data_IF_545264308676
#
_entry.id   IF_545264308676
#
_cell.length_a   1.000
_cell.length_b   1.000
_cell.length_c   1.000
_cell.angle_alpha   90.00
_cell.angle_beta   90.00
_cell.angle_gamma   90.00
#
_symmetry.space_group_name_H-M   'P 1'
#
loop_
_entity.id
_entity.type
_entity.pdbx_description
1 polymer ?
#
# COMPACT_ATOMS: atom_id res chain seq x y z
N UNK A 1 2.86 2.06 34.36
CA UNK A 1 3.83 1.98 33.16
C UNK A 1 3.16 3.12 32.24
N UNK A 2 3.27 4.13 31.90
CA UNK A 2 2.98 5.45 31.48
C UNK A 2 3.60 5.60 29.53
N UNK A 3 2.70 6.46 28.92
CA UNK A 3 3.56 6.79 27.64
C UNK A 3 4.79 7.21 27.75
N UNK A 4 4.55 8.33 28.75
CA UNK A 4 6.10 8.97 29.02
C UNK A 4 6.95 8.70 29.63
N UNK A 5 6.44 7.02 30.14
CA UNK A 5 8.31 6.44 30.12
C UNK A 5 9.14 5.90 28.79
N UNK A 6 8.47 6.34 28.01
CA UNK A 6 8.83 5.54 26.49
C UNK A 6 9.64 6.86 25.39
N UNK A 7 10.71 7.06 24.81
CA UNK A 7 11.01 7.49 24.17
C UNK A 7 11.07 7.95 22.59
N UNK A 8 10.76 6.49 22.35
CA UNK A 8 10.34 5.87 21.13
C UNK A 8 9.18 5.50 20.17
N UNK A 9 8.43 5.75 19.08
CA UNK A 9 7.17 4.89 18.77
C UNK A 9 7.58 4.33 17.56
N UNK A 10 8.03 3.33 17.39
CA UNK A 10 7.69 2.15 16.44
C UNK A 10 6.28 2.34 15.63
N UNK A 11 6.05 2.42 14.45
CA UNK A 11 4.82 2.63 13.76
C UNK A 11 5.09 2.14 12.55
N UNK A 12 4.27 1.14 12.44
CA UNK A 12 3.35 0.27 11.12
C UNK A 12 3.46 2.21 10.18
N UNK A 13 3.14 1.36 8.45
CA UNK A 13 3.15 2.90 7.60
C UNK A 13 1.32 2.11 6.89
N UNK A 14 1.47 1.38 6.27
CA UNK A 14 0.50 1.21 5.23
C UNK A 14 -0.73 0.28 6.23
N UNK A 15 -1.75 0.54 6.16
CA UNK A 15 -3.39 0.31 7.02
C UNK A 15 -3.24 0.97 8.88
N UNK A 16 -1.91 1.79 8.54
CA UNK A 16 -1.62 2.93 9.96
C UNK A 16 -2.02 4.11 9.69
N UNK A 17 -0.87 4.65 8.95
CA UNK A 17 -1.16 6.49 8.58
C UNK A 17 -1.36 6.64 6.66
N UNK A 18 -1.26 5.40 5.89
CA UNK A 18 -1.27 5.32 4.94
C UNK A 18 -2.82 4.62 4.59
N UNK A 19 -4.04 4.83 3.41
CA UNK A 19 -5.21 3.69 3.17
C UNK A 19 -4.99 3.74 2.61
N UNK A 20 -3.91 2.07 2.05
CA UNK A 20 -4.09 1.33 1.30
C UNK A 20 -4.77 0.80 0.79
N UNK A 21 -6.03 0.21 0.86
CA UNK A 21 -7.40 -0.45 0.93
C UNK A 21 -8.03 0.69 0.23
N UNK A 22 -8.25 1.97 0.50
CA UNK A 22 -8.66 2.73 -0.74
C UNK A 22 -7.68 3.06 -2.22
N UNK A 23 -6.29 3.22 -1.96
CA UNK A 23 -5.10 3.42 -3.09
C UNK A 23 -5.38 2.20 -4.05
N UNK A 24 -5.49 0.94 -3.24
CA UNK A 24 -5.21 -0.40 -3.75
C UNK A 24 -6.49 -0.62 -4.66
N UNK A 25 -7.59 -0.32 -4.40
CA UNK A 25 -9.33 -0.17 -5.06
C UNK A 25 -9.10 0.33 -6.41
N UNK A 26 -8.78 2.29 -5.96
CA UNK A 26 -8.68 3.24 -6.67
C UNK A 26 -7.55 2.64 -7.85
N UNK A 27 -6.33 2.09 -7.43
CA UNK A 27 -5.32 1.32 -8.90
C UNK A 27 -5.59 0.56 -9.56
N UNK A 28 -6.83 -0.48 -8.82
CA UNK A 28 -7.72 -1.95 -9.53
C UNK A 28 -8.53 -1.06 -10.60
N UNK A 29 -8.82 0.08 -10.70
CA UNK A 29 -10.31 0.41 -10.78
C UNK A 29 -10.27 0.25 -12.55
N UNK A 30 -8.91 0.17 -13.46
CA UNK A 30 -9.11 0.36 -15.04
C UNK A 30 -9.32 -1.02 -15.12
N UNK A 31 -9.04 -2.36 -14.32
CA UNK A 31 -9.14 -3.86 -14.29
C UNK A 31 -10.95 -3.97 -14.05
N UNK A 32 -11.15 -3.72 -13.05
CA UNK A 32 -12.42 -3.65 -12.50
C UNK A 32 -13.46 -3.50 -13.18
N UNK A 33 -13.54 -1.81 -13.59
CA UNK A 33 -14.51 -1.29 -14.39
C UNK A 33 -14.66 -2.28 -16.33
N UNK A 34 -13.44 -2.95 -16.52
CA UNK A 34 -13.28 -3.50 -17.87
C UNK A 34 -14.58 -5.00 -17.35
N UNK A 35 -14.03 -5.41 -15.89
CA UNK A 35 -15.39 -6.90 -15.21
C UNK A 35 -16.39 -6.16 -15.04
N UNK A 36 -17.41 -4.72 -14.90
CA UNK A 36 -18.21 -4.14 -14.53
C UNK A 36 -19.22 -3.99 -15.68
N UNK A 37 -17.99 -3.45 -16.86
CA UNK A 37 -18.43 -3.53 -18.23
C UNK A 37 -19.27 -4.98 -18.75
N UNK A 38 -18.11 -6.23 -18.78
CA UNK A 38 -18.21 -7.72 -19.29
C UNK A 38 -19.56 -7.84 -18.41
N UNK A 39 -19.57 -7.92 -17.32
CA UNK A 39 -21.26 -8.68 -16.32
C UNK A 39 -22.21 -7.73 -15.72
N UNK A 40 -21.99 -6.50 -16.63
CA UNK A 40 -23.03 -5.43 -16.11
C UNK A 40 -23.52 -5.14 -14.61
N UNK A 41 -22.03 -5.64 -13.78
CA UNK A 41 -22.19 -5.49 -12.76
C UNK A 41 -20.79 -4.84 -11.97
N UNK A 42 -20.71 -3.96 -11.02
CA UNK A 42 -18.88 -3.66 -10.43
C UNK A 42 -18.79 -5.37 -9.76
N UNK A 43 -17.42 -5.71 -8.90
CA UNK A 43 -17.39 -6.30 -8.02
C UNK A 43 -17.32 -5.55 -6.79
N UNK A 44 -17.76 -6.21 -5.48
CA UNK A 44 -18.09 -6.50 -4.06
C UNK A 44 -16.28 -5.97 -3.81
N UNK A 45 -16.47 -4.59 -3.07
CA UNK A 45 -15.30 -4.14 -2.73
C UNK A 45 -14.33 -5.07 -2.05
N UNK A 46 -14.73 -6.08 -0.79
CA UNK A 46 -14.35 -6.95 -0.03
C UNK A 46 -13.63 -8.04 -0.45
N UNK A 47 -14.41 -8.18 -1.65
CA UNK A 47 -13.56 -9.48 -2.88
C UNK A 47 -12.89 -9.21 -3.58
N UNK A 48 -12.44 -7.88 -4.09
CA UNK A 48 -11.37 -7.13 -4.53
C UNK A 48 -10.28 -7.22 -3.74
N UNK A 49 -10.70 -7.00 -2.06
CA UNK A 49 -9.43 -6.77 -0.88
C UNK A 49 -8.86 -8.21 -0.98
N UNK A 50 -9.90 -9.09 -0.84
CA UNK A 50 -9.66 -10.96 -0.92
C UNK A 50 -8.85 -11.05 -1.76
N UNK A 51 -9.38 -11.35 -3.04
CA UNK A 51 -8.37 -11.59 -4.24
C UNK A 51 -6.73 -10.95 -4.10
N UNK A 52 -6.96 -9.71 -3.80
CA UNK A 52 -5.32 -8.84 -4.18
C UNK A 52 -4.68 -9.31 -2.59
N UNK A 53 -5.19 -9.30 -1.52
CA UNK A 53 -4.38 -9.92 0.21
C UNK A 53 -3.99 -11.31 -0.50
N UNK A 54 -4.79 -12.40 -1.00
CA UNK A 54 -4.54 -13.57 -1.31
C UNK A 54 -3.10 -13.30 -2.29
N UNK A 55 -3.36 -12.93 -3.24
CA UNK A 55 -2.08 -13.11 -4.45
C UNK A 55 -0.93 -12.01 -3.99
N UNK A 56 -1.12 -11.17 -3.33
CA UNK A 56 0.28 -10.40 -2.36
C UNK A 56 0.77 -10.95 -1.41
N UNK A 57 0.26 -11.80 -0.51
CA UNK A 57 1.16 -12.82 0.18
C UNK A 57 1.50 -13.87 -0.44
N UNK A 58 0.70 -14.63 -1.06
CA UNK A 58 1.39 -15.27 -2.18
C UNK A 58 2.98 -15.17 -2.70
N UNK A 59 2.26 -13.92 -3.27
CA UNK A 59 3.68 -13.58 -4.03
C UNK A 59 5.38 -13.09 -3.39
N UNK A 60 4.80 -12.55 -2.02
CA UNK A 60 5.96 -12.03 -1.18
C UNK A 60 6.45 -13.45 -0.62
N UNK A 61 5.54 -14.46 -0.05
CA UNK A 61 6.47 -15.91 0.42
C UNK A 61 7.29 -16.53 -0.67
N UNK A 62 7.24 -16.21 -2.30
CA UNK A 62 7.45 -17.12 -3.38
C UNK A 62 8.58 -16.07 -3.93
N UNK A 63 8.74 -15.08 -3.95
CA UNK A 63 10.02 -13.81 -4.51
C UNK A 63 10.30 -13.07 -3.03
N UNK A 64 10.81 -13.23 -2.00
CA UNK A 64 11.15 -12.11 -0.57
C UNK A 64 12.01 -11.03 -1.64
N UNK A 65 12.98 -11.38 -2.32
CA UNK A 65 13.68 -10.27 -2.59
C UNK A 65 12.95 -9.46 -3.63
N UNK A 66 11.73 -9.43 -4.05
CA UNK A 66 11.75 -8.62 -4.92
C UNK A 66 11.43 -6.99 -4.62
N UNK A 67 11.35 -6.24 -5.32
CA UNK A 67 10.66 -5.14 -4.66
C UNK A 67 9.14 -4.64 -4.67
N UNK A 68 9.18 -4.26 -3.79
CA UNK A 68 7.40 -3.86 -3.82
C UNK A 68 6.62 -3.68 -4.85
N UNK A 69 7.18 -2.49 -6.07
CA UNK A 69 6.45 -2.40 -7.10
C UNK A 69 6.24 -3.51 -7.98
N UNK A 70 7.43 -4.26 -8.15
CA UNK A 70 7.37 -5.08 -9.24
C UNK A 70 6.46 -6.36 -8.62
N UNK A 71 5.94 -6.61 -7.15
CA UNK A 71 5.03 -7.62 -6.49
C UNK A 71 4.10 -7.41 -7.09
N UNK A 72 3.33 -5.93 -6.51
CA UNK A 72 2.41 -5.72 -7.07
C UNK A 72 1.79 -5.41 -8.34
N UNK A 73 2.81 -5.36 -9.54
CA UNK A 73 3.09 -5.68 -11.07
C UNK A 73 2.21 -7.07 -11.44
N UNK A 74 3.05 -8.11 -10.38
CA UNK A 74 2.42 -9.50 -10.86
C UNK A 74 1.12 -9.54 -10.05
N UNK A 75 1.27 -9.06 -8.82
CA UNK A 75 -0.34 -9.36 -8.22
C UNK A 75 -1.20 -9.04 -9.14
N UNK A 76 -1.62 -7.45 -9.96
CA UNK A 76 -1.97 -6.85 -11.10
C UNK A 76 -2.03 -7.94 -12.15
N UNK A 77 -1.06 -8.72 -12.77
CA UNK A 77 -1.27 -9.35 -13.78
C UNK A 77 -2.29 -11.01 -12.91
N UNK A 78 -1.85 -11.33 -11.88
CA UNK A 78 -3.02 -12.65 -11.51
C UNK A 78 -4.15 -12.18 -11.24
N UNK A 79 -4.40 -11.19 -10.89
CA UNK A 79 -6.04 -10.69 -10.55
C UNK A 79 -6.45 -10.63 -11.52
N UNK A 80 -5.78 -9.96 -13.32
CA UNK A 80 -6.01 -10.21 -14.58
C UNK A 80 -6.47 -11.42 -15.21
N UNK A 81 -5.90 -11.94 -15.06
CA UNK A 81 -5.76 -14.09 -15.18
C UNK A 81 -6.97 -14.40 -14.55
N UNK A 82 -7.11 -14.12 -13.56
CA UNK A 82 -8.24 -15.38 -12.45
C UNK A 82 -9.93 -14.28 -12.91
N UNK A 83 -9.38 -13.21 -13.27
CA UNK A 83 -10.69 -12.80 -13.59
C UNK A 83 -11.00 -12.68 -14.95
N UNK A 84 -10.10 -13.21 -16.20
CA UNK A 84 -10.28 -13.46 -17.31
C UNK A 84 -10.20 -12.26 -18.28
N UNK A 85 -9.06 -11.19 -17.32
CA UNK A 85 -9.19 -9.76 -18.63
C UNK A 85 -7.76 -9.88 -19.18
N UNK A 86 -7.75 -9.53 -20.33
CA UNK A 86 -6.49 -9.29 -21.17
C UNK A 86 -5.68 -7.88 -20.27
N UNK A 87 -4.32 -8.08 -20.01
CA UNK A 87 -3.24 -6.89 -19.32
C UNK A 87 -2.40 -6.90 -19.97
N UNK A 88 -2.24 -5.87 -20.33
CA UNK A 88 0.10 -5.55 -20.83
C UNK A 88 0.65 -5.41 -19.45
N UNK A 89 2.33 -5.50 -19.91
CA UNK A 89 2.67 -5.43 -18.62
C UNK A 89 2.89 -4.07 -18.00
N UNK A 90 2.75 -3.12 -19.38
CA UNK A 90 2.62 -1.69 -18.49
C UNK A 90 1.48 -0.96 -18.21
N UNK A 91 0.25 -1.86 -18.28
CA UNK A 91 -0.57 -1.71 -17.08
C UNK A 91 -0.38 -1.99 -16.02
N UNK A 92 0.06 -3.73 -15.60
CA UNK A 92 0.61 -3.96 -14.19
C UNK A 92 1.66 -3.26 -13.45
N UNK A 93 2.62 -2.84 -14.53
CA UNK A 93 3.45 -1.81 -13.73
C UNK A 93 3.25 -0.10 -13.55
N UNK A 94 2.30 0.60 -14.70
CA UNK A 94 1.09 1.39 -13.66
C UNK A 94 0.49 0.97 -12.75
N UNK A 95 0.06 -0.03 -12.26
CA UNK A 95 -0.56 -0.97 -10.74
C UNK A 95 0.44 -0.89 -10.18
N UNK A 96 1.89 -1.29 -10.14
CA UNK A 96 2.84 -1.27 -9.25
C UNK A 96 3.71 -0.21 -8.87
N UNK A 97 3.37 0.72 -9.17
CA UNK A 97 3.61 2.24 -9.04
C UNK A 97 2.67 3.12 -8.25
N UNK A 98 1.36 2.37 -8.44
CA UNK A 98 0.06 3.52 -7.59
C UNK A 98 0.60 3.62 -6.37
N UNK A 99 1.21 2.54 -5.47
CA UNK A 99 1.63 3.21 -4.16
C UNK A 99 2.33 4.96 -3.90
N UNK A 100 2.42 5.59 -5.18
CA UNK A 100 3.19 6.56 -5.12
C UNK A 100 1.67 7.65 -4.92
N UNK A 101 0.38 7.06 -5.10
CA UNK A 101 -0.86 7.46 -4.85
C UNK A 101 -1.63 7.55 -3.81
N UNK A 102 -1.38 6.73 -3.54
CA UNK A 102 -2.28 5.86 -2.07
C UNK A 102 -2.61 7.11 -1.02
N UNK A 103 -3.51 7.69 -0.57
CA UNK A 103 -4.00 8.79 0.08
C UNK A 103 -2.97 8.12 1.73
N UNK A 104 -2.72 9.22 2.69
CA UNK A 104 -2.58 9.38 3.95
C UNK A 104 -4.52 9.43 4.53
N UNK A 105 -4.26 8.74 5.85
CA UNK A 105 -5.44 8.86 6.50
C UNK A 105 -5.75 10.48 7.00
N UNK A 106 -6.89 11.19 7.02
CA UNK A 106 -7.10 12.53 6.78
C UNK A 106 -6.11 13.14 7.83
N UNK A 107 -5.91 12.26 9.49
CA UNK A 107 -5.20 12.40 10.68
C UNK A 107 -3.73 12.13 10.75
N UNK A 108 -3.25 11.42 9.90
CA UNK A 108 -2.29 10.87 10.04
C UNK A 108 -0.89 11.74 10.25
N UNK A 109 -1.13 13.21 9.53
CA UNK A 109 -0.07 13.79 9.28
C UNK A 109 -0.34 14.98 10.70
N UNK A 110 -1.67 15.34 10.73
CA UNK A 110 -1.79 15.75 12.82
C UNK A 110 -1.07 15.11 13.78
N UNK A 111 -1.91 13.72 13.45
CA UNK A 111 -1.10 12.89 14.84
C UNK A 111 0.38 12.98 14.96
N UNK A 112 1.13 12.46 13.92
CA UNK A 112 2.42 12.32 13.54
C UNK A 112 3.18 13.58 14.39
N UNK A 113 2.55 14.99 13.74
CA UNK A 113 3.18 16.26 14.09
C UNK A 113 3.33 16.60 15.47
N UNK A 114 2.21 16.01 16.74
CA UNK A 114 1.90 15.82 17.86
C UNK A 114 2.96 15.39 18.19
N UNK A 115 2.70 13.45 18.05
CA UNK A 115 3.64 12.52 18.81
C UNK A 115 4.75 13.05 18.52
N UNK A 116 5.16 13.70 17.57
CA UNK A 116 7.02 13.75 17.29
C UNK A 116 7.44 15.23 18.70
N UNK A 117 6.66 15.93 19.07
CA UNK A 117 7.09 16.73 20.30
C UNK A 117 6.82 15.88 21.31
N UNK A 118 7.26 14.61 21.41
CA UNK A 118 6.97 13.69 22.58
C UNK A 118 7.84 13.07 22.31
N UNK A 119 8.15 12.24 21.36
CA UNK A 119 8.84 10.55 21.04
C UNK A 119 9.81 11.10 19.46
N UNK A 120 10.92 10.32 20.05
CA UNK A 120 11.46 10.00 18.31
C UNK A 120 10.34 9.02 18.08
N UNK A 121 10.39 9.46 16.26
CA UNK A 121 9.25 8.25 15.50
C UNK A 121 10.49 7.50 14.90
N UNK A 122 9.96 6.19 14.70
CA UNK A 122 10.81 5.15 13.72
C UNK A 122 9.58 4.74 12.95
N UNK A 123 9.51 4.77 11.70
CA UNK A 123 8.97 3.76 10.67
C UNK A 123 9.28 2.56 10.32
N UNK A 124 8.57 1.39 10.65
CA UNK A 124 8.78 -0.19 10.16
C UNK A 124 7.69 -0.28 9.35
N UNK A 125 8.38 -1.00 8.09
CA UNK A 125 7.64 -0.93 7.24
C UNK A 125 7.94 -2.04 5.81
N UNK A 126 6.86 -2.71 5.70
CA UNK A 126 7.22 -4.08 4.46
C UNK A 126 7.47 -3.46 2.90
N UNK A 127 7.16 -2.14 2.83
CA UNK A 127 7.43 -1.80 1.27
C UNK A 127 9.14 -1.43 1.05
N UNK A 128 9.27 -1.66 0.06
CA UNK A 128 10.96 -0.88 -0.54
C UNK A 128 11.09 0.70 -0.47
N UNK A 129 12.10 1.27 -0.12
CA UNK A 129 12.78 2.88 -0.05
C UNK A 129 11.74 3.51 -0.79
N UNK A 130 11.85 3.36 -2.42
CA UNK A 130 11.66 3.68 -3.18
C UNK A 130 10.18 3.92 -3.07
N UNK A 131 9.32 3.30 -2.84
CA UNK A 131 7.79 3.46 -2.26
C UNK A 131 7.12 4.35 -1.34
N UNK A 132 8.14 3.69 -0.15
CA UNK A 132 7.95 4.41 1.48
C UNK A 132 8.48 6.01 0.92
N UNK A 133 9.70 6.58 0.08
CA UNK A 133 9.85 8.13 -0.16
C UNK A 133 8.57 8.41 -0.75
N UNK A 134 7.57 8.34 -1.31
CA UNK A 134 6.70 9.12 -1.51
C UNK A 134 5.48 9.32 -0.59
N UNK A 135 5.22 7.88 -0.02
CA UNK A 135 4.12 8.15 1.54
C UNK A 135 5.23 9.18 2.38
N UNK A 136 6.40 8.81 2.62
CA UNK A 136 6.76 10.02 3.64
C UNK A 136 7.05 11.46 2.79
N UNK A 137 7.16 11.78 1.85
CA UNK A 137 6.97 13.47 1.44
C UNK A 137 5.04 14.05 1.81
N UNK A 138 3.98 13.20 1.50
CA UNK A 138 3.05 12.84 2.07
C UNK A 138 2.56 13.21 3.77
N UNK A 139 2.69 12.60 4.46
CA UNK A 139 2.97 13.01 5.74
C UNK A 139 3.66 13.65 5.97
N UNK A 140 4.40 14.74 5.62
CA UNK A 140 5.12 15.97 6.13
C UNK A 140 5.86 16.31 7.29
N UNK A 141 6.50 14.98 7.82
CA UNK A 141 7.02 14.45 9.51
C UNK A 141 8.37 13.86 9.22
N UNK A 142 9.29 14.56 9.37
CA UNK A 142 10.58 13.79 9.40
C UNK A 142 10.53 12.68 10.73
N UNK A 143 11.39 11.73 10.07
CA UNK A 143 11.07 10.50 11.14
C UNK A 143 12.62 10.14 11.75
N UNK A 144 13.02 9.55 12.79
CA UNK A 144 14.27 9.59 13.43
C UNK A 144 14.95 8.61 13.05
N UNK A 145 14.10 7.74 12.09
CA UNK A 145 14.60 6.38 11.84
C UNK A 145 13.15 5.95 10.79
N UNK A 146 13.94 5.03 9.67
CA UNK A 146 13.24 4.41 8.71
C UNK A 146 13.79 3.25 8.07
N UNK A 147 13.21 1.67 9.07
CA UNK A 147 13.73 0.74 8.32
C UNK A 147 12.00 0.00 7.16
N UNK A 148 12.87 -0.80 6.15
CA UNK A 148 11.98 -0.93 4.91
C UNK A 148 12.44 -1.92 4.92
N UNK A 149 11.96 -3.01 4.17
CA UNK A 149 12.09 -4.81 3.36
C UNK A 149 13.11 -4.42 2.40
#
# INVERSE_FOLDING_TARGET
MNLSDFKVLTIDCYGTLIDWESGMVAGLKPLTDRIAARDGRPLDRNAILEAHARQESFHQRKTPAKTYSDLLACVYRRLAEEWNIAVSWDEAMTYGHSVEHWPAFADSAAALAYLKQHFQLVILSNVDNASFAHSHARLGVEFDGIYTA
#
